data_IF_384379019244
#
_entry.id   IF_384379019244
#
_cell.length_a   1.000
_cell.length_b   1.000
_cell.length_c   1.000
_cell.angle_alpha   90.00
_cell.angle_beta   90.00
_cell.angle_gamma   90.00
#
_symmetry.space_group_name_H-M   'P 1'
#
loop_
_entity.id
_entity.type
_entity.pdbx_description
1 polymer ?
#
# COMPACT_ATOMS: atom_id res chain seq x y z
N UNK A 1 23.09 1.93 59.11
CA UNK A 1 22.50 0.65 58.40
C UNK A 1 22.13 1.00 57.11
N UNK A 2 22.78 0.82 56.08
CA UNK A 2 22.79 1.72 54.98
C UNK A 2 22.11 0.20 54.21
N UNK A 3 20.61 -0.10 53.46
CA UNK A 3 20.78 -1.21 52.57
C UNK A 3 20.76 -0.87 51.03
N UNK A 4 21.91 -1.60 50.72
CA UNK A 4 22.14 -1.55 49.06
C UNK A 4 20.83 -2.31 48.41
N UNK A 5 20.04 -1.33 47.77
CA UNK A 5 19.39 -1.62 46.62
C UNK A 5 20.34 -2.32 45.42
N UNK A 6 20.50 -3.52 45.44
CA UNK A 6 21.23 -4.32 44.46
C UNK A 6 20.30 -4.42 43.33
N UNK A 7 20.11 -3.12 42.14
CA UNK A 7 19.34 -3.17 41.31
C UNK A 7 19.75 -4.38 39.99
N UNK A 8 19.42 -5.36 40.14
CA UNK A 8 19.23 -6.72 39.12
C UNK A 8 19.57 -6.34 37.52
N UNK A 9 20.81 -6.85 36.85
CA UNK A 9 21.52 -5.90 35.18
C UNK A 9 20.53 -6.55 34.86
N UNK A 10 19.62 -5.59 33.95
CA UNK A 10 18.88 -5.86 32.80
C UNK A 10 19.41 -7.41 31.94
N UNK A 11 18.41 -7.96 31.67
CA UNK A 11 19.00 -9.47 31.15
C UNK A 11 19.25 -8.88 29.55
N UNK A 12 20.09 -8.74 29.25
CA UNK A 12 21.01 -8.85 27.78
C UNK A 12 20.18 -9.50 27.26
N UNK A 13 19.19 -9.50 26.23
CA UNK A 13 18.16 -10.39 25.06
C UNK A 13 19.18 -11.08 24.64
N UNK A 14 18.63 -12.14 24.92
CA UNK A 14 19.40 -13.68 23.37
C UNK A 14 19.40 -12.63 22.47
N UNK A 15 20.20 -13.25 21.69
CA UNK A 15 20.50 -13.12 20.13
C UNK A 15 19.78 -13.72 19.50
N UNK A 16 18.85 -13.24 18.43
CA UNK A 16 17.31 -14.01 17.85
C UNK A 16 18.22 -15.17 17.47
N UNK A 17 17.72 -16.10 17.05
CA UNK A 17 18.35 -17.54 16.41
C UNK A 17 17.92 -17.48 15.19
N UNK A 18 18.76 -18.26 14.39
CA UNK A 18 18.83 -17.73 12.51
C UNK A 18 17.02 -18.47 12.27
N UNK A 19 15.79 -18.54 12.09
CA UNK A 19 14.77 -18.62 12.34
C UNK A 19 14.32 -17.61 12.23
N UNK A 20 14.11 -17.01 13.28
CA UNK A 20 14.05 -15.73 13.44
C UNK A 20 14.58 -14.79 13.03
N UNK A 21 16.03 -14.70 12.74
CA UNK A 21 16.31 -13.63 11.75
C UNK A 21 16.29 -13.70 10.20
N UNK A 22 15.42 -15.24 9.56
CA UNK A 22 15.01 -15.65 8.29
C UNK A 22 13.58 -14.53 8.05
N UNK A 23 12.86 -14.79 9.23
CA UNK A 23 11.48 -14.34 8.92
C UNK A 23 11.48 -12.81 9.42
N UNK A 24 12.63 -11.84 10.10
CA UNK A 24 12.80 -10.75 10.61
C UNK A 24 13.44 -10.40 8.85
N UNK A 25 14.18 -10.71 8.38
CA UNK A 25 14.69 -10.45 6.56
C UNK A 25 13.53 -10.86 5.92
N UNK A 26 12.95 -11.84 6.06
CA UNK A 26 11.48 -12.03 5.03
C UNK A 26 10.48 -10.75 4.37
N UNK A 27 10.29 -10.01 5.99
CA UNK A 27 10.00 -8.80 6.17
C UNK A 27 10.29 -7.70 5.89
N UNK A 28 11.61 -7.86 5.95
CA UNK A 28 11.96 -6.21 5.34
C UNK A 28 12.36 -6.83 3.95
N UNK A 29 12.26 -7.65 3.48
CA UNK A 29 12.44 -8.14 1.90
C UNK A 29 11.03 -7.67 1.29
N UNK A 30 9.77 -8.39 1.67
CA UNK A 30 8.77 -7.98 0.85
C UNK A 30 8.50 -6.55 0.75
N UNK A 31 8.50 -5.74 1.92
CA UNK A 31 8.39 -4.45 2.15
C UNK A 31 9.37 -3.70 0.96
N UNK A 32 10.12 -3.93 0.75
CA UNK A 32 11.14 -3.48 -0.13
C UNK A 32 10.60 -3.91 -1.56
N UNK A 33 10.04 -4.94 -1.92
CA UNK A 33 9.31 -5.54 -3.27
C UNK A 33 7.98 -4.48 -3.48
N UNK A 34 7.36 -4.46 -2.24
CA UNK A 34 6.01 -3.77 -2.41
C UNK A 34 6.43 -1.88 -2.54
N UNK A 35 7.70 -1.87 -2.06
CA UNK A 35 8.49 -0.16 -2.29
C UNK A 35 8.72 -0.09 -3.71
N UNK A 36 9.72 -1.23 -4.43
CA UNK A 36 10.13 -1.48 -6.06
C UNK A 36 8.89 -1.27 -7.03
N UNK A 37 7.89 -1.82 -6.39
CA UNK A 37 6.23 -2.10 -7.32
C UNK A 37 5.97 -0.59 -7.30
N UNK A 38 5.57 -0.05 -6.00
CA UNK A 38 5.06 1.45 -6.22
C UNK A 38 5.90 2.07 -6.57
N UNK A 39 7.16 2.12 -6.97
CA UNK A 39 7.96 2.93 -7.36
C UNK A 39 8.39 2.81 -9.69
N UNK A 40 7.83 1.48 -9.06
CA UNK A 40 8.02 1.51 -11.08
C UNK A 40 6.76 1.71 -11.11
N UNK A 41 5.31 1.20 -10.84
CA UNK A 41 4.62 2.43 -11.00
C UNK A 41 4.33 3.72 -10.89
N UNK A 42 4.33 4.15 -10.21
CA UNK A 42 4.91 6.30 -10.30
C UNK A 42 5.64 6.41 -11.92
N UNK A 43 6.74 5.58 -11.57
CA UNK A 43 8.12 5.85 -13.14
C UNK A 43 6.55 5.54 -14.00
N UNK A 44 6.26 4.45 -14.06
CA UNK A 44 5.20 4.11 -15.60
C UNK A 44 4.15 5.75 -15.62
N UNK A 45 3.49 5.91 -14.48
CA UNK A 45 2.80 6.76 -14.97
C UNK A 45 3.20 8.15 -14.79
N UNK A 46 4.70 8.60 -14.88
CA UNK A 46 4.96 9.74 -14.88
C UNK A 46 5.57 9.82 -16.30
N UNK A 47 6.18 8.65 -16.65
CA UNK A 47 6.70 8.41 -18.21
C UNK A 47 5.51 8.26 -19.70
N UNK A 48 4.70 7.61 -18.72
CA UNK A 48 3.66 7.26 -20.00
C UNK A 48 2.27 8.03 -18.92
N UNK A 49 2.29 9.23 -18.72
CA UNK A 49 1.12 10.38 -18.42
C UNK A 49 -0.02 10.06 -19.20
N UNK A 50 0.02 10.28 -20.75
CA UNK A 50 -1.28 10.57 -21.33
C UNK A 50 -1.91 9.23 -21.14
N UNK A 51 -1.25 8.03 -21.48
CA UNK A 51 -2.01 6.60 -21.40
C UNK A 51 -2.70 6.23 -20.36
N UNK A 52 -2.23 6.37 -19.22
CA UNK A 52 -2.62 6.26 -17.56
C UNK A 52 -3.84 7.66 -16.97
N UNK A 53 -3.46 8.67 -17.84
CA UNK A 53 -4.42 9.70 -17.35
C UNK A 53 -5.96 9.32 -18.23
N UNK A 54 -5.93 8.93 -19.61
CA UNK A 54 -7.30 8.68 -19.76
C UNK A 54 -7.44 7.45 -19.85
N UNK A 55 -7.39 6.75 -18.60
CA UNK A 55 -7.92 5.66 -17.69
C UNK A 55 -8.79 6.43 -16.23
N UNK A 56 -8.00 7.16 -16.30
CA UNK A 56 -8.44 7.93 -14.88
C UNK A 56 -10.10 9.01 -16.10
N UNK A 57 -9.36 9.83 -16.33
CA UNK A 57 -10.58 10.33 -17.18
C UNK A 57 -12.42 9.46 -17.73
N UNK A 58 -11.59 8.61 -18.57
CA UNK A 58 -13.02 7.85 -18.56
C UNK A 58 -13.56 7.13 -17.56
N UNK A 59 -12.83 6.76 -16.22
CA UNK A 59 -13.68 6.17 -15.34
C UNK A 59 -14.58 7.70 -14.57
N UNK A 60 -14.10 8.53 -14.66
CA UNK A 60 -14.63 9.51 -14.03
C UNK A 60 -15.67 10.45 -14.50
N UNK A 61 -15.32 10.60 -16.15
CA UNK A 61 -16.51 11.36 -16.91
C UNK A 61 -17.49 9.78 -17.41
N UNK A 62 -17.36 8.32 -16.31
CA UNK A 62 -18.15 7.39 -17.13
C UNK A 62 -18.87 7.31 -18.38
N UNK A 63 -18.33 7.39 -19.42
CA UNK A 63 -18.56 8.10 -20.82
C UNK A 63 -18.25 6.97 -21.82
N UNK A 64 -17.33 5.29 -21.02
CA UNK A 64 -17.18 4.29 -21.55
C UNK A 64 -17.82 3.06 -21.11
N UNK A 65 -19.08 3.43 -20.56
CA UNK A 65 -19.82 2.30 -20.36
C UNK A 65 -20.38 1.72 -20.99
N UNK A 66 -20.99 -0.06 -21.07
CA UNK A 66 -21.48 -0.62 -21.99
C UNK A 66 -22.70 0.25 -22.58
N UNK A 67 -23.21 0.66 -23.42
CA UNK A 67 -24.78 1.40 -24.19
C UNK A 67 -26.02 0.82 -23.44
N UNK A 68 -25.90 -0.92 -23.44
CA UNK A 68 -27.11 -1.33 -22.57
C UNK A 68 -27.35 -1.22 -21.55
N UNK A 69 -26.09 -1.40 -20.57
CA UNK A 69 -26.57 -1.31 -18.88
C UNK A 69 -26.45 0.34 -18.67
N UNK A 70 -25.93 1.01 -19.94
CA UNK A 70 -26.18 2.65 -19.47
C UNK A 70 -27.63 3.13 -19.70
N UNK A 71 -28.25 2.78 -20.32
CA UNK A 71 -30.12 2.77 -21.19
C UNK A 71 -30.74 2.53 -19.57
N UNK A 72 -30.32 1.77 -18.35
CA UNK A 72 -30.70 0.89 -17.92
C UNK A 72 -30.03 2.36 -16.54
N UNK A 73 -29.14 2.62 -16.76
CA UNK A 73 -28.46 3.42 -15.32
C UNK A 73 -29.26 4.86 -15.20
N UNK A 74 -28.88 5.21 -13.74
CA UNK A 74 -29.40 6.71 -13.57
C UNK A 74 -28.31 7.51 -12.90
N UNK A 75 -27.05 7.02 -12.67
CA UNK A 75 -26.13 7.79 -12.28
C UNK A 75 -25.12 8.47 -13.06
N UNK A 76 -25.89 9.27 -13.81
CA UNK A 76 -24.97 10.09 -15.10
C UNK A 76 -24.65 11.03 -14.01
N UNK A 77 -25.38 11.70 -13.31
CA UNK A 77 -25.22 12.97 -12.34
C UNK A 77 -24.19 12.65 -11.83
N UNK A 78 -23.16 11.71 -11.58
CA UNK A 78 -21.89 11.34 -10.64
C UNK A 78 -20.87 11.69 -11.44
N UNK A 79 -20.69 11.78 -12.69
CA UNK A 79 -19.58 12.14 -13.82
C UNK A 79 -19.25 13.41 -13.78
N UNK A 80 -17.46 13.44 -13.64
CA UNK A 80 -17.18 14.21 -13.27
C UNK A 80 -16.49 14.56 -14.89
N UNK A 81 -16.97 15.76 -15.47
CA UNK A 81 -16.51 15.72 -17.03
C UNK A 81 -15.06 16.80 -16.69
N UNK A 82 -15.29 17.09 -16.04
CA UNK A 82 -13.79 18.56 -15.72
C UNK A 82 -12.59 18.47 -16.04
N UNK A 83 -11.58 18.27 -16.86
CA UNK A 83 -10.34 18.06 -17.50
C UNK A 83 -9.68 18.49 -16.22
N UNK A 84 -9.71 19.85 -15.19
CA UNK A 84 -9.02 20.05 -14.17
C UNK A 84 -8.96 19.12 -12.98
N UNK A 85 -10.04 18.42 -13.01
CA UNK A 85 -10.43 17.92 -12.06
C UNK A 85 -9.95 16.44 -12.49
N UNK A 86 -9.85 15.70 -13.26
CA UNK A 86 -9.16 14.97 -13.77
C UNK A 86 -7.70 14.54 -13.86
N UNK A 87 -7.30 15.89 -14.29
CA UNK A 87 -5.50 16.17 -13.90
C UNK A 87 -5.34 16.19 -12.22
N UNK A 88 -6.34 16.69 -11.79
CA UNK A 88 -6.11 16.85 -10.34
C UNK A 88 -6.22 15.64 -9.49
N UNK A 89 -7.24 14.70 -9.51
CA UNK A 89 -7.29 13.46 -9.19
C UNK A 89 -5.86 12.45 -9.81
N UNK A 90 -5.92 12.33 -10.96
CA UNK A 90 -4.69 12.09 -11.53
C UNK A 90 -3.29 11.85 -10.63
N UNK A 91 -2.87 13.32 -10.29
CA UNK A 91 -2.01 13.81 -9.47
C UNK A 91 -1.84 13.38 -8.68
N UNK A 92 -3.35 13.56 -7.59
CA UNK A 92 -3.50 12.70 -6.22
C UNK A 92 -3.24 11.21 -6.10
N UNK A 93 -3.78 10.73 -6.98
CA UNK A 93 -2.52 8.94 -7.26
C UNK A 93 -1.28 8.68 -7.37
N UNK A 94 -1.43 9.54 -8.11
CA UNK A 94 0.64 9.12 -8.26
C UNK A 94 1.23 10.09 -7.14
N UNK A 95 0.65 10.63 -6.43
CA UNK A 95 1.13 11.41 -5.29
C UNK A 95 1.44 10.28 -3.97
N UNK A 96 0.02 9.85 -3.81
CA UNK A 96 -0.29 8.06 -2.90
C UNK A 96 0.69 7.07 -3.11
N UNK A 97 0.63 6.94 -4.35
CA UNK A 97 1.50 6.16 -4.98
C UNK A 97 3.12 6.15 -4.56
N UNK A 98 3.33 7.39 -5.08
CA UNK A 98 4.95 7.63 -4.22
C UNK A 98 5.00 8.03 -2.80
N UNK A 99 4.12 8.36 -1.88
CA UNK A 99 4.38 7.77 -0.93
C UNK A 99 4.00 6.98 -0.41
N UNK A 100 3.58 5.70 -0.31
CA UNK A 100 3.40 4.50 -0.57
C UNK A 100 4.55 3.25 -0.74
N UNK A 101 5.13 3.94 -1.87
CA UNK A 101 6.86 3.47 -2.60
C UNK A 101 7.81 4.43 -1.46
N UNK A 102 7.75 5.49 -1.14
CA UNK A 102 9.21 5.98 0.09
C UNK A 102 8.83 5.18 1.24
N UNK A 103 7.12 5.33 2.14
CA UNK A 103 7.06 4.73 2.84
C UNK A 103 7.21 3.17 3.62
N UNK A 104 6.97 2.50 2.56
CA UNK A 104 7.32 1.02 2.25
C UNK A 104 8.90 1.18 2.28
N UNK A 105 9.69 1.64 1.53
CA UNK A 105 11.35 1.26 1.19
C UNK A 105 12.22 2.23 2.69
N UNK A 106 11.55 3.38 3.66
CA UNK A 106 11.78 3.61 4.57
C UNK A 106 11.44 2.08 5.57
N UNK A 107 10.84 2.11 5.83
CA UNK A 107 9.93 0.87 6.37
C UNK A 107 11.38 -0.50 6.18
N UNK A 108 11.57 -1.23 4.89
CA UNK A 108 12.35 -2.56 4.33
C UNK A 108 13.69 -1.95 5.14
N UNK A 109 13.95 -0.98 4.67
CA UNK A 109 15.23 0.15 5.23
C UNK A 109 16.01 -0.09 6.58
N UNK A 110 14.92 -0.01 7.05
CA UNK A 110 14.58 0.39 8.85
C UNK A 110 14.75 -1.14 9.53
N UNK A 111 13.78 -1.64 8.51
CA UNK A 111 13.52 -3.31 9.62
C UNK A 111 14.69 -4.28 9.03
N UNK A 112 15.66 -4.14 7.90
CA UNK A 112 16.36 -4.61 7.85
C UNK A 112 18.16 -4.08 8.23
N UNK A 113 17.71 -2.96 9.00
CA UNK A 113 19.30 -2.32 10.00
C UNK A 113 18.72 -2.82 11.20
N UNK A 114 17.49 -3.78 11.28
CA UNK A 114 17.27 -3.71 13.11
C UNK A 114 16.93 -5.03 13.12
N UNK A 115 17.57 -6.45 12.15
CA UNK A 115 17.27 -7.68 12.12
C UNK A 115 17.64 -8.15 13.75
N UNK A 116 18.78 -7.99 14.38
CA UNK A 116 19.44 -8.80 15.67
C UNK A 116 19.67 -7.67 16.20
N UNK A 117 18.48 -6.67 16.16
CA UNK A 117 17.97 -5.75 17.69
C UNK A 117 16.99 -6.23 18.40
N UNK A 118 16.92 -6.08 19.86
CA UNK A 118 15.93 -6.58 20.56
C UNK A 118 14.58 -6.29 19.91
N UNK A 119 13.28 -7.32 20.26
CA UNK A 119 11.79 -7.59 19.51
C UNK A 119 11.35 -5.95 19.71
N UNK A 120 11.35 -5.71 20.45
CA UNK A 120 10.80 -4.13 20.93
C UNK A 120 11.18 -3.03 19.74
N UNK A 121 12.99 -2.68 19.43
CA UNK A 121 12.97 -2.25 18.29
C UNK A 121 13.18 -2.61 16.82
N UNK A 122 12.96 -4.05 17.04
CA UNK A 122 12.34 -4.63 15.69
C UNK A 122 11.01 -3.93 15.26
N UNK A 123 10.03 -4.26 15.99
CA UNK A 123 8.78 -4.26 15.95
C UNK A 123 8.72 -2.51 15.28
N UNK A 124 9.31 -2.07 16.27
CA UNK A 124 9.20 -0.27 16.08
C UNK A 124 10.10 0.04 14.78
N UNK A 125 10.68 -0.63 14.17
CA UNK A 125 11.02 -0.40 12.59
C UNK A 125 10.26 -0.78 11.96
N UNK A 126 9.44 -1.36 11.52
CA UNK A 126 8.58 -2.00 11.01
C UNK A 126 7.15 -0.58 10.64
N UNK A 127 7.31 0.33 11.86
CA UNK A 127 6.17 1.47 11.41
C UNK A 127 5.85 2.10 10.22
N UNK A 128 7.36 2.51 9.96
CA UNK A 128 6.49 3.45 8.38
C UNK A 128 6.28 2.45 7.10
N UNK A 129 6.89 1.00 7.08
CA UNK A 129 6.62 -0.03 6.26
C UNK A 129 5.16 -0.69 6.49
N UNK A 130 4.25 -0.37 7.46
CA UNK A 130 3.22 -0.74 7.95
C UNK A 130 1.84 0.47 7.56
N UNK A 131 2.83 2.14 7.96
CA UNK A 131 1.99 2.94 7.40
C UNK A 131 1.49 3.18 5.34
N UNK A 132 2.73 2.66 4.74
CA UNK A 132 3.05 2.40 3.74
C UNK A 132 1.96 1.56 3.10
N UNK A 133 1.71 0.66 3.75
CA UNK A 133 1.01 -0.87 3.48
C UNK A 133 -0.68 -0.37 4.11
N UNK A 134 -0.59 0.68 4.66
CA UNK A 134 -2.18 1.22 4.81
C UNK A 134 -2.44 2.24 3.96
N UNK A 135 -1.37 2.61 3.61
CA UNK A 135 -1.51 4.18 2.67
C UNK A 135 -2.23 3.34 1.04
N UNK A 136 -1.26 2.22 0.39
CA UNK A 136 -1.75 1.52 -0.57
C UNK A 136 -2.71 1.24 -0.72
N UNK A 137 -3.06 0.29 0.74
CA UNK A 137 -4.61 -0.38 0.79
C UNK A 137 -5.94 1.07 0.75
N UNK A 138 -5.62 1.67 1.06
CA UNK A 138 -6.66 2.90 1.10
C UNK A 138 -6.67 3.33 -0.59
N UNK A 139 -5.33 3.31 -1.29
CA UNK A 139 -5.91 3.64 -2.61
C UNK A 139 -6.31 3.05 -3.49
N UNK A 140 -6.17 1.68 -3.21
CA UNK A 140 -6.18 0.29 -4.27
C UNK A 140 -7.81 0.00 -3.91
N UNK A 141 -7.99 -0.19 -2.77
CA UNK A 141 -9.45 -0.45 -2.14
C UNK A 141 -10.25 0.47 -2.11
N UNK A 142 -10.39 1.78 -1.56
CA UNK A 142 -10.88 2.81 -1.33
C UNK A 142 -11.23 3.76 -2.80
N UNK A 143 -9.72 4.21 -2.97
CA UNK A 143 -9.83 5.07 -4.11
C UNK A 143 -10.40 4.43 -5.62
N UNK A 144 -9.82 2.82 -6.06
CA UNK A 144 -10.16 2.17 -7.20
C UNK A 144 -11.52 1.19 -6.84
N UNK A 145 -11.40 0.69 -5.63
CA UNK A 145 -12.80 -0.50 -6.14
C UNK A 145 -13.57 0.16 -5.54
N UNK A 146 -13.74 0.75 -4.35
CA UNK A 146 -14.88 1.45 -3.60
C UNK A 146 -15.70 2.83 -4.59
N UNK A 147 -14.49 4.23 -4.63
CA UNK A 147 -15.17 4.92 -5.63
C UNK A 147 -14.83 4.63 -6.83
N UNK A 148 -13.88 4.26 -7.30
CA UNK A 148 -13.92 4.46 -8.80
C UNK A 148 -14.91 2.94 -9.51
N UNK A 149 -15.30 1.74 -8.43
CA UNK A 149 -15.84 0.72 -8.69
C UNK A 149 -17.32 0.90 -8.73
N UNK A 150 -17.83 2.20 -7.62
CA UNK A 150 -19.24 1.73 -6.99
C UNK A 150 -19.70 3.16 -7.28
N UNK A 151 -18.78 4.40 -6.58
CA UNK A 151 -19.53 5.55 -7.22
C UNK A 151 -19.32 5.87 -8.90
N UNK A 152 -18.59 5.91 -9.28
CA UNK A 152 -18.36 6.13 -10.78
C UNK A 152 -18.71 4.13 -11.64
N UNK A 153 -19.39 3.45 -11.54
CA UNK A 153 -19.81 2.32 -11.77
C UNK A 153 -18.74 2.04 -12.76
N UNK A 154 -17.58 1.70 -12.57
CA UNK A 154 -16.31 1.71 -13.41
C UNK A 154 -16.35 -0.18 -13.82
N UNK A 155 -17.06 -1.19 -13.51
CA UNK A 155 -17.34 -2.04 -13.68
C UNK A 155 -18.20 -2.26 -15.20
N UNK A 156 -19.50 -1.13 -14.98
CA UNK A 156 -19.88 -1.19 -16.38
C UNK A 156 -19.08 -1.16 -17.76
N UNK A 157 -17.93 -0.85 -17.74
CA UNK A 157 -16.98 -0.48 -18.30
C UNK A 157 -16.24 -1.80 -19.26
N UNK A 158 -16.62 -2.21 -20.53
CA UNK A 158 -15.88 -3.83 -20.90
C UNK A 158 -14.45 -2.97 -21.06
N UNK A 159 -13.75 -1.77 -21.23
CA UNK A 159 -12.76 -1.16 -21.69
C UNK A 159 -11.69 -0.57 -20.68
N UNK A 160 -12.53 -0.13 -19.51
CA UNK A 160 -11.90 0.47 -18.66
C UNK A 160 -12.25 0.31 -17.10
N UNK A 161 -12.36 -1.27 -17.04
CA UNK A 161 -12.59 -1.93 -15.84
C UNK A 161 -11.18 -2.09 -15.07
N UNK A 162 -10.68 -1.28 -13.95
CA UNK A 162 -9.29 -1.34 -13.27
C UNK A 162 -10.05 -2.29 -12.24
N UNK A 163 -11.64 -2.79 -11.89
CA UNK A 163 -11.56 -3.62 -10.41
C UNK A 163 -10.58 -4.62 -10.31
N UNK A 164 -10.29 -5.77 -11.44
CA UNK A 164 -9.60 -6.75 -11.30
C UNK A 164 -8.32 -6.87 -10.87
N UNK A 165 -7.52 -5.50 -11.49
CA UNK A 165 -6.13 -5.26 -11.05
C UNK A 165 -6.13 -4.58 -10.04
N UNK A 166 -6.95 -3.65 -9.27
CA UNK A 166 -7.17 -3.43 -7.94
C UNK A 166 -7.41 -4.02 -6.66
N UNK A 167 -8.22 -5.34 -7.29
CA UNK A 167 -8.56 -6.41 -5.94
C UNK A 167 -7.10 -7.01 -5.78
N UNK A 168 -6.57 -7.88 -7.26
CA UNK A 168 -4.86 -8.23 -7.32
C UNK A 168 -4.19 -7.55 -6.38
N UNK A 169 -4.18 -6.37 -6.22
CA UNK A 169 -3.09 -5.10 -5.45
C UNK A 169 -3.39 -5.22 -4.11
N UNK A 170 -4.86 -5.23 -3.75
CA UNK A 170 -5.35 -4.91 -2.32
C UNK A 170 -5.24 -5.82 -1.93
N UNK A 171 -5.42 -7.31 -2.42
CA UNK A 171 -5.20 -8.93 -1.71
C UNK A 171 -3.71 -9.01 -1.50
N UNK A 172 -2.93 -8.51 -2.23
CA UNK A 172 -1.55 -8.58 -1.86
C UNK A 172 -1.31 -8.02 -0.64
N UNK A 173 -1.44 -6.40 -0.81
CA UNK A 173 -1.47 -6.12 0.31
C UNK A 173 -1.37 -6.05 1.52
N UNK A 174 -2.63 -6.70 1.68
CA UNK A 174 -3.08 -7.13 3.26
C UNK A 174 -2.50 -8.73 3.25
N UNK A 175 -2.35 -9.33 2.36
CA UNK A 175 -1.27 -10.24 2.79
C UNK A 175 -0.01 -10.08 3.29
N UNK A 176 0.82 -8.80 2.78
CA UNK A 176 2.21 -8.59 3.09
C UNK A 176 2.19 -7.57 4.48
N UNK A 177 0.96 -6.91 4.79
CA UNK A 177 0.07 -6.34 5.85
C UNK A 177 0.23 -7.28 7.43
N UNK A 178 -0.90 -8.64 6.98
CA UNK A 178 -1.01 -9.78 8.34
C UNK A 178 0.56 -10.32 8.21
N UNK A 179 1.20 -10.52 6.98
CA UNK A 179 2.47 -11.49 7.60
C UNK A 179 4.10 -10.64 8.38
N UNK A 180 3.82 -8.98 7.67
CA UNK A 180 4.93 -7.91 8.78
C UNK A 180 4.19 -7.75 9.71
N UNK A 181 2.89 -7.44 10.40
CA UNK A 181 2.22 -7.62 12.01
C UNK A 181 2.05 -8.65 12.66
N UNK A 182 2.43 -9.97 11.95
CA UNK A 182 3.03 -11.29 12.60
C UNK A 182 3.80 -10.72 13.91
N UNK A 183 3.21 -11.35 15.26
CA UNK A 183 4.50 -11.54 16.13
C UNK A 183 5.29 -13.23 15.95
N UNK A 184 5.34 -13.52 14.95
CA UNK A 184 6.66 -14.90 14.57
C UNK A 184 8.10 -14.20 14.47
N UNK A 185 8.72 -13.52 15.04
CA UNK A 185 9.63 -12.98 14.99
C UNK A 185 10.11 -12.24 16.16
N UNK A 186 9.76 -12.94 17.59
CA UNK A 186 10.41 -12.55 18.73
C UNK A 186 11.46 -13.56 19.03
N UNK A 187 12.41 -13.20 19.63
CA UNK A 187 13.21 -14.08 20.03
C UNK A 187 13.12 -14.38 21.32
N UNK A 188 12.25 -15.15 21.38
CA UNK A 188 12.07 -15.84 23.30
C UNK A 188 12.89 -16.33 24.07
#
# INVERSE_FOLDING_TARGET
MATGDGGAPASAGKAPGRYVLTIRAAKAAVLGAVSLFFLLVVFGNATDYAVNFEFVARVLSMDAHDPGLDELSRTDYRAVTSPVLHHAVYIVIIAAELFTAVACGIGAWRTARSLRRPDRDFNAAKTWGLVGLVAGILLWFTGFQTIGGEWFAMWMSPAWNGIPAADRITTFLVLVLVFTTMRNDGAD
#
